data_IF_624204357817
#
_entry.id   IF_624204357817
#
_cell.length_a   1.000
_cell.length_b   1.000
_cell.length_c   1.000
_cell.angle_alpha   90.00
_cell.angle_beta   90.00
_cell.angle_gamma   90.00
#
_symmetry.space_group_name_H-M   'P 1'
#
loop_
_entity.id
_entity.type
_entity.pdbx_description
1 polymer ?
#
# COMPACT_ATOMS: atom_id res chain seq x y z
N UNK A 1 -14.27 15.93 17.23
CA UNK A 1 -14.35 15.62 15.49
C UNK A 1 -12.93 15.35 14.91
N UNK A 2 -13.58 14.74 13.95
CA UNK A 2 -11.95 14.23 13.46
C UNK A 2 -10.61 15.41 12.93
N UNK A 3 -11.70 16.55 12.58
CA UNK A 3 -10.80 17.82 12.32
C UNK A 3 -9.47 18.08 13.55
N UNK A 4 -9.83 17.87 14.62
CA UNK A 4 -9.26 18.31 15.81
C UNK A 4 -7.57 17.16 15.83
N UNK A 5 -7.50 16.35 15.49
CA UNK A 5 -6.54 14.96 15.84
C UNK A 5 -5.86 15.32 13.97
N UNK A 6 -6.20 15.53 12.88
CA UNK A 6 -5.47 15.34 12.01
C UNK A 6 -5.58 16.95 11.18
N UNK A 7 -4.12 16.85 11.02
CA UNK A 7 -3.85 18.58 10.44
C UNK A 7 -4.93 18.83 9.09
N UNK A 8 -5.19 17.89 8.00
CA UNK A 8 -6.16 17.68 6.77
C UNK A 8 -6.73 16.61 6.79
N UNK A 9 -8.28 16.32 6.81
CA UNK A 9 -8.78 15.34 6.60
C UNK A 9 -9.24 15.54 5.25
N UNK A 10 -8.86 14.28 4.85
CA UNK A 10 -9.03 14.30 2.91
C UNK A 10 -9.72 12.39 3.24
N UNK A 11 -11.32 13.02 3.44
CA UNK A 11 -12.42 12.07 2.68
C UNK A 11 -12.79 12.53 1.90
N UNK A 12 -12.64 11.51 0.25
CA UNK A 12 -13.68 11.09 -0.73
C UNK A 12 -15.24 11.66 -0.48
N UNK A 13 -16.19 12.14 -1.71
CA UNK A 13 -17.69 12.17 -0.74
C UNK A 13 -17.63 10.71 -1.55
N UNK A 14 -18.55 10.16 -0.44
CA UNK A 14 -19.10 8.70 -0.44
C UNK A 14 -20.72 8.93 -1.98
N UNK A 15 -20.43 8.80 -2.89
CA UNK A 15 -21.38 8.80 -4.35
C UNK A 15 -21.48 10.06 -5.24
N UNK A 16 -21.92 10.35 -5.50
CA UNK A 16 -22.04 11.40 -6.28
C UNK A 16 -21.55 12.92 -6.07
N UNK A 17 -20.48 13.80 -6.48
CA UNK A 17 -19.78 14.76 -5.82
C UNK A 17 -20.72 15.48 -7.02
N UNK A 18 -21.23 16.94 -6.17
CA UNK A 18 -21.05 18.11 -6.38
C UNK A 18 -20.05 19.10 -6.73
N UNK A 19 -20.66 19.90 -7.33
CA UNK A 19 -19.30 21.10 -8.11
C UNK A 19 -18.16 21.39 -7.36
N UNK A 20 -18.66 21.68 -6.04
CA UNK A 20 -17.87 22.30 -5.03
C UNK A 20 -17.23 20.75 -3.95
N UNK A 21 -17.04 20.14 -4.25
CA UNK A 21 -16.91 18.69 -4.06
C UNK A 21 -15.63 18.47 -4.84
N UNK A 22 -16.29 18.69 -6.21
CA UNK A 22 -15.62 18.35 -7.64
C UNK A 22 -14.26 19.03 -7.44
N UNK A 23 -14.16 20.67 -6.97
CA UNK A 23 -13.72 21.33 -7.63
C UNK A 23 -12.12 21.15 -5.95
N UNK A 24 -12.75 20.50 -5.18
CA UNK A 24 -12.18 20.35 -3.61
C UNK A 24 -11.20 19.05 -3.76
N UNK A 25 -12.13 17.84 -4.34
CA UNK A 25 -11.16 16.55 -4.92
C UNK A 25 -10.28 17.09 -5.86
N UNK A 26 -10.49 17.41 -6.81
CA UNK A 26 -9.51 18.43 -7.65
C UNK A 26 -8.44 19.11 -7.40
N UNK A 27 -8.18 19.59 -6.49
CA UNK A 27 -6.97 20.04 -5.63
C UNK A 27 -5.85 19.06 -5.75
N UNK A 28 -4.62 19.73 -6.43
CA UNK A 28 -3.76 18.82 -6.19
C UNK A 28 -3.46 18.35 -4.45
N UNK A 29 -3.55 18.86 -4.10
CA UNK A 29 -3.24 18.53 -2.52
C UNK A 29 -4.01 17.17 -2.47
N UNK A 30 -5.13 17.41 -2.28
CA UNK A 30 -6.34 16.37 -2.01
C UNK A 30 -6.02 15.27 -2.49
N UNK A 31 -5.51 15.05 -4.24
CA UNK A 31 -5.15 14.02 -4.89
C UNK A 31 -3.77 13.39 -4.05
N UNK A 32 -2.99 14.09 -3.88
CA UNK A 32 -1.63 13.31 -3.42
C UNK A 32 -1.98 13.04 -1.83
N UNK A 33 -2.72 13.81 -0.47
CA UNK A 33 -3.09 13.18 -0.13
C UNK A 33 -3.66 11.30 -0.17
N UNK A 34 -4.27 11.60 -0.92
CA UNK A 34 -5.86 10.58 -1.52
C UNK A 34 -5.15 9.09 -1.52
N UNK A 35 -4.17 9.92 -2.54
CA UNK A 35 -3.42 8.34 -2.82
C UNK A 35 -2.41 7.95 -2.19
N UNK A 36 -1.84 8.89 -1.28
CA UNK A 36 -0.62 7.94 -0.09
C UNK A 36 -2.08 7.12 0.98
N UNK A 37 -3.61 7.40 1.22
CA UNK A 37 -4.31 6.97 1.65
C UNK A 37 -4.27 5.71 0.91
N UNK A 38 -4.74 5.62 -0.02
CA UNK A 38 -4.73 4.40 -0.71
C UNK A 38 -3.60 3.10 -1.07
N UNK A 39 -2.78 3.60 -0.83
CA UNK A 39 -1.59 2.76 -0.86
C UNK A 39 -1.72 2.48 0.49
N UNK A 40 -1.66 2.97 1.44
CA UNK A 40 -1.46 2.70 3.18
C UNK A 40 -3.08 1.14 2.90
N UNK A 41 -3.83 1.80 2.70
CA UNK A 41 -5.63 0.40 2.69
C UNK A 41 -5.07 -0.60 1.71
N UNK A 42 -4.08 -0.38 0.66
CA UNK A 42 -3.61 -1.84 -0.54
C UNK A 42 -2.54 -2.50 0.77
N UNK A 43 -1.90 -1.65 1.36
CA UNK A 43 -0.78 -2.77 2.06
C UNK A 43 -1.56 -3.38 3.37
N UNK A 44 -2.45 -2.87 4.19
CA UNK A 44 -3.10 -3.09 5.16
C UNK A 44 -4.16 -4.62 4.81
N UNK A 45 -4.93 -4.28 3.38
CA UNK A 45 -5.42 -5.25 2.93
C UNK A 45 -4.33 -6.78 2.37
N UNK A 46 -2.71 -6.53 1.99
CA UNK A 46 -1.94 -7.46 1.35
C UNK A 46 -1.67 -7.99 2.67
N UNK A 47 -1.45 -7.68 4.40
CA UNK A 47 -1.08 -8.12 5.66
C UNK A 47 -2.43 -8.80 5.56
N UNK A 48 -4.02 -8.68 5.70
CA UNK A 48 -4.85 -9.38 5.87
C UNK A 48 -4.92 -10.77 4.97
N UNK A 49 -4.61 -10.64 3.59
CA UNK A 49 -4.23 -11.54 3.08
C UNK A 49 -2.97 -12.20 3.24
N UNK A 50 -2.36 -12.07 4.75
CA UNK A 50 -1.30 -12.78 4.80
C UNK A 50 -1.61 -13.21 6.30
N UNK A 51 -2.56 -13.44 6.73
CA UNK A 51 -3.34 -13.85 7.92
C UNK A 51 -3.55 -12.80 9.23
N UNK A 52 -3.13 -11.53 8.74
CA UNK A 52 -3.30 -10.65 9.91
C UNK A 52 -4.36 -10.85 10.42
N UNK A 53 -6.21 -10.99 9.72
CA UNK A 53 -7.21 -11.62 10.52
C UNK A 53 -7.42 -12.56 10.87
N UNK A 54 -6.21 -13.68 11.21
CA UNK A 54 -6.66 -14.76 11.53
C UNK A 54 -5.50 -14.80 13.42
N UNK A 55 -6.21 -15.12 13.99
CA UNK A 55 -5.87 -15.67 15.65
C UNK A 55 -6.39 -16.48 16.06
N UNK A 56 -5.99 -17.75 15.81
CA UNK A 56 -6.47 -19.43 16.19
C UNK A 56 -6.18 -19.04 17.75
N UNK A 57 -5.79 -18.61 18.41
CA UNK A 57 -5.13 -18.94 19.74
C UNK A 57 -6.09 -18.07 20.67
N UNK A 58 -6.48 -17.50 21.47
CA UNK A 58 -7.22 -16.77 22.43
C UNK A 58 -5.88 -15.80 23.16
N UNK A 59 -6.14 -15.04 23.23
CA UNK A 59 -5.31 -13.78 24.23
C UNK A 59 -4.48 -13.13 23.54
N UNK A 60 -3.72 -12.28 24.53
CA UNK A 60 -3.27 -10.89 24.05
C UNK A 60 -1.88 -11.18 23.13
N UNK A 61 -1.01 -12.38 24.10
CA UNK A 61 0.15 -12.88 23.84
C UNK A 61 0.04 -13.07 22.33
N UNK A 62 -0.93 -14.09 21.92
CA UNK A 62 -1.00 -14.61 21.00
C UNK A 62 -1.62 -13.55 19.73
N UNK A 63 -2.20 -12.78 20.01
CA UNK A 63 -2.55 -12.12 19.16
C UNK A 63 -1.32 -11.29 18.52
N UNK A 64 -0.35 -10.69 19.53
CA UNK A 64 0.82 -10.39 19.15
C UNK A 64 1.95 -10.96 18.60
N UNK A 65 1.95 -12.18 18.74
CA UNK A 65 2.37 -13.28 17.58
C UNK A 65 2.32 -13.40 16.45
N UNK A 66 0.81 -13.36 16.31
CA UNK A 66 0.38 -13.39 14.78
C UNK A 66 -0.01 -12.16 14.35
N UNK A 67 0.01 -10.98 14.71
CA UNK A 67 0.16 -9.79 14.07
C UNK A 67 1.91 -9.48 13.60
N UNK A 68 2.76 -9.97 14.49
CA UNK A 68 4.32 -9.95 14.00
C UNK A 68 4.22 -10.89 13.17
N UNK A 69 3.97 -12.49 12.54
CA UNK A 69 4.09 -13.17 11.88
C UNK A 69 3.29 -12.46 10.83
N UNK A 70 2.56 -11.97 10.81
CA UNK A 70 2.01 -11.61 9.08
C UNK A 70 2.74 -10.42 8.72
N UNK A 71 3.74 -9.53 10.03
CA UNK A 71 4.15 -8.40 9.43
C UNK A 71 5.31 -8.88 8.41
N UNK A 72 5.65 -9.98 9.43
CA UNK A 72 7.29 -10.84 8.89
C UNK A 72 6.67 -11.50 7.09
N UNK A 73 5.76 -12.25 7.03
CA UNK A 73 5.16 -12.60 5.88
C UNK A 73 4.83 -11.58 4.73
N UNK A 74 4.51 -10.20 5.48
CA UNK A 74 4.60 -9.50 4.42
C UNK A 74 6.06 -8.58 4.07
N UNK A 75 6.74 -8.64 4.75
CA UNK A 75 8.05 -7.96 4.08
C UNK A 75 8.81 -9.21 3.56
N UNK A 76 9.05 -10.67 4.03
CA UNK A 76 9.42 -11.18 3.22
C UNK A 76 8.82 -11.27 1.44
N UNK A 77 7.38 -11.54 1.27
CA UNK A 77 7.15 -11.06 -0.02
C UNK A 77 7.38 -9.85 -0.67
N UNK A 78 7.66 -8.45 0.14
CA UNK A 78 8.42 -7.29 -0.71
C UNK A 78 10.00 -7.39 -1.01
N UNK A 79 10.64 -8.13 -0.21
CA UNK A 79 12.00 -8.09 -0.12
C UNK A 79 11.64 -9.01 -1.93
N UNK A 80 11.29 -10.08 -1.80
CA UNK A 80 11.20 -11.19 -2.97
C UNK A 80 11.12 -10.54 -4.67
N UNK A 81 9.58 -9.63 -4.14
CA UNK A 81 8.68 -9.07 -5.53
C UNK A 81 10.40 -7.67 -5.96
N UNK A 82 11.25 -7.36 -4.99
CA UNK A 82 12.39 -6.56 -5.42
C UNK A 82 13.60 -7.49 -5.78
N UNK A 83 13.31 -8.22 -4.95
CA UNK A 83 14.90 -9.14 -6.07
C UNK A 83 14.55 -9.48 -7.54
N UNK A 84 12.96 -9.86 -7.56
CA UNK A 84 13.02 -10.27 -8.69
C UNK A 84 12.83 -9.17 -9.47
N UNK A 85 12.92 -8.01 -9.36
CA UNK A 85 12.73 -6.98 -10.37
C UNK A 85 14.23 -6.16 -10.74
N UNK A 86 14.92 -6.38 -9.32
CA UNK A 86 15.96 -5.87 -9.88
C UNK A 86 16.88 -7.23 -10.92
N UNK A 87 16.33 -8.75 -11.20
CA UNK A 87 16.89 -9.76 -11.90
C UNK A 87 16.38 -9.14 -13.39
N UNK A 88 14.72 -9.31 -13.61
CA UNK A 88 14.15 -8.31 -14.48
C UNK A 88 15.48 -7.27 -14.98
N UNK A 89 15.37 -6.49 -14.31
CA UNK A 89 15.85 -5.02 -15.18
C UNK A 89 16.95 -5.57 -15.50
N UNK A 90 18.19 -6.50 -15.14
CA UNK A 90 19.38 -6.57 -15.39
C UNK A 90 19.36 -8.27 -16.66
N UNK A 91 18.31 -8.33 -17.00
CA UNK A 91 18.30 -9.27 -18.20
C UNK A 91 17.73 -8.42 -19.04
N UNK A 92 17.19 -7.04 -18.98
CA UNK A 92 16.68 -6.47 -19.92
C UNK A 92 17.84 -5.53 -20.74
N UNK A 93 18.38 -4.98 -19.32
CA UNK A 93 19.72 -4.55 -19.82
C UNK A 93 20.48 -5.53 -20.77
N UNK A 94 20.98 -6.33 -20.24
CA UNK A 94 22.08 -7.24 -20.98
C UNK A 94 21.24 -7.03 -22.67
N UNK A 95 19.71 -7.67 -22.75
CA UNK A 95 19.29 -7.93 -24.20
C UNK A 95 19.07 -6.77 -24.71
N UNK A 96 18.74 -5.44 -24.32
CA UNK A 96 19.34 -4.23 -24.97
C UNK A 96 20.70 -3.65 -25.38
N UNK A 97 21.92 -4.45 -24.47
CA UNK A 97 23.25 -4.49 -24.85
C UNK A 97 23.60 -5.08 -26.35
N UNK A 98 23.06 -6.43 -26.07
CA UNK A 98 22.77 -7.52 -27.12
C UNK A 98 22.66 -6.79 -28.57
N UNK A 99 21.28 -6.34 -28.51
CA UNK A 99 21.19 -6.01 -29.48
C UNK A 99 21.41 -4.69 -29.85
N UNK A 100 22.43 -3.64 -29.57
CA UNK A 100 23.38 -2.86 -29.75
C UNK A 100 24.60 -2.96 -30.37
N UNK A 101 25.11 -4.22 -30.21
CA UNK A 101 26.27 -4.86 -30.74
C UNK A 101 26.03 -5.66 -31.65
N UNK A 102 24.61 -5.46 -32.19
CA UNK A 102 24.15 -6.42 -33.53
C UNK A 102 24.06 -5.89 -34.59
#
# INVERSE_FOLDING_TARGET
>A
MLEEHVEKVVMPKKGKCNKLEQAEEGHRSFKLLRNKHSAVESNINELECRGLDRCPDRGYPHFKRYIGLSVAAYNLRRIGQELIAIQKQKMQSADTELKAAA
#
